data_IF_368904376307
#
_entry.id   IF_368904376307
#
_cell.length_a   1.000
_cell.length_b   1.000
_cell.length_c   1.000
_cell.angle_alpha   90.00
_cell.angle_beta   90.00
_cell.angle_gamma   90.00
#
_symmetry.space_group_name_H-M   'P 1'
#
loop_
_entity.id
_entity.type
_entity.pdbx_description
1 polymer ?
#
# COMPACT_ATOMS: atom_id res chain seq x y z
N UNK A 1 2.08 -8.22 -23.93
CA UNK A 1 2.34 -8.46 -22.34
C UNK A 1 2.25 -7.15 -21.14
N UNK A 2 1.84 -7.07 -20.12
CA UNK A 2 1.56 -6.03 -19.37
C UNK A 2 3.25 -5.40 -18.92
N UNK A 3 3.28 -4.32 -19.06
CA UNK A 3 4.53 -3.44 -18.42
C UNK A 3 4.16 -3.44 -17.02
N UNK A 4 2.92 -3.78 -16.19
CA UNK A 4 2.47 -3.80 -15.13
C UNK A 4 2.96 -4.61 -14.46
N UNK A 5 3.84 -4.74 -13.04
CA UNK A 5 3.58 -5.41 -12.02
C UNK A 5 2.93 -5.26 -11.25
N UNK A 6 2.12 -6.48 -10.67
CA UNK A 6 0.85 -7.03 -10.13
C UNK A 6 1.29 -7.37 -8.64
N UNK A 7 0.75 -6.89 -7.32
CA UNK A 7 1.47 -7.52 -6.57
C UNK A 7 0.21 -7.72 -5.48
N UNK A 8 -0.06 -8.24 -4.58
CA UNK A 8 -1.28 -8.59 -3.95
C UNK A 8 -0.57 -8.48 -1.87
N UNK A 9 -1.40 -7.50 -1.58
CA UNK A 9 -1.34 -7.11 -0.22
C UNK A 9 -2.71 -7.46 0.38
N UNK A 10 -2.77 -7.86 2.12
CA UNK A 10 -3.59 -8.29 2.76
C UNK A 10 -4.27 -6.92 2.67
N UNK A 11 -5.63 -6.18 3.25
CA UNK A 11 -6.28 -5.42 3.21
C UNK A 11 -5.43 -4.62 4.59
N UNK A 12 -5.32 -3.26 4.64
CA UNK A 12 -4.52 -2.74 5.35
C UNK A 12 -5.27 -2.78 6.77
N UNK A 13 -4.81 -2.28 7.94
CA UNK A 13 -5.29 -1.84 9.00
C UNK A 13 -5.64 -0.22 8.85
N UNK A 14 -6.93 -0.09 9.51
CA UNK A 14 -7.20 1.30 9.39
C UNK A 14 -5.53 2.30 9.99
N UNK A 15 -5.35 3.48 9.84
CA UNK A 15 -4.93 4.07 10.19
C UNK A 15 -4.76 4.20 12.23
N UNK A 16 -6.03 4.33 12.40
CA UNK A 16 -6.61 3.88 13.52
C UNK A 16 -5.97 2.42 14.34
N UNK A 17 -5.88 1.75 14.09
CA UNK A 17 -5.49 0.45 13.95
C UNK A 17 -3.70 -0.14 13.38
N UNK A 18 -3.28 0.83 12.58
CA UNK A 18 -2.16 0.86 12.06
C UNK A 18 -0.66 1.55 13.40
N UNK A 19 -0.99 2.30 14.16
CA UNK A 19 -0.23 3.06 14.99
C UNK A 19 -1.08 3.06 16.48
N UNK A 20 -0.02 3.20 17.43
CA UNK A 20 -0.64 3.59 18.46
C UNK A 20 -0.14 4.71 19.10
N UNK A 21 -0.66 5.15 20.37
CA UNK A 21 -0.48 6.23 20.93
C UNK A 21 -0.23 6.15 22.90
N UNK A 22 0.70 6.31 23.27
CA UNK A 22 0.68 5.94 24.39
C UNK A 22 -0.14 7.76 25.12
N UNK A 23 -0.03 7.75 26.68
CA UNK A 23 -0.72 8.02 26.90
C UNK A 23 0.78 10.10 27.77
N UNK A 24 2.09 9.50 27.27
CA UNK A 24 2.93 10.28 27.26
C UNK A 24 2.82 11.37 25.67
N UNK A 25 1.97 10.89 25.15
CA UNK A 25 2.35 11.70 23.51
C UNK A 25 2.94 10.40 22.57
N UNK A 26 3.65 9.33 22.94
CA UNK A 26 4.21 8.67 21.83
C UNK A 26 3.36 7.86 20.81
N UNK A 27 4.04 7.88 19.73
CA UNK A 27 3.59 6.59 19.00
C UNK A 27 4.12 5.61 18.37
N UNK A 28 3.47 4.58 17.94
CA UNK A 28 4.49 2.95 17.60
C UNK A 28 3.53 2.73 16.70
N UNK A 29 3.93 1.56 15.65
CA UNK A 29 3.54 0.71 14.89
C UNK A 29 2.69 -0.55 16.29
N UNK A 30 1.35 -0.36 15.69
CA UNK A 30 0.63 -1.90 16.19
C UNK A 30 1.36 -3.12 15.73
N UNK A 31 0.51 -4.36 16.42
CA UNK A 31 0.67 -5.37 16.11
C UNK A 31 0.32 -5.45 14.61
N UNK A 32 -0.79 -5.22 14.53
CA UNK A 32 -1.58 -5.17 13.10
C UNK A 32 -0.72 -4.63 12.09
N UNK A 33 -0.46 -3.43 12.51
CA UNK A 33 0.65 -2.55 11.62
C UNK A 33 1.86 -3.21 10.94
N UNK A 34 2.85 -3.37 12.14
CA UNK A 34 4.31 -4.43 12.03
C UNK A 34 3.65 -5.59 10.72
N UNK A 35 2.82 -6.34 11.33
CA UNK A 35 2.19 -7.71 10.24
C UNK A 35 2.08 -7.24 9.14
N UNK A 36 1.30 -6.10 9.07
CA UNK A 36 1.31 -5.75 7.08
C UNK A 36 2.50 -5.26 6.48
N UNK A 37 3.18 -4.53 7.11
CA UNK A 37 4.58 -4.31 6.79
C UNK A 37 5.62 -5.38 6.28
N UNK A 38 5.36 -6.56 7.33
CA UNK A 38 6.14 -7.64 7.44
C UNK A 38 5.21 -8.16 5.82
N UNK A 39 4.37 -8.51 6.16
CA UNK A 39 4.02 -9.09 4.38
C UNK A 39 4.54 -8.20 3.44
N UNK A 40 3.72 -6.76 3.61
CA UNK A 40 4.17 -5.95 1.94
C UNK A 40 6.32 -6.14 1.92
N UNK A 41 6.79 -6.34 3.00
CA UNK A 41 8.52 -6.13 2.65
C UNK A 41 8.76 -7.40 2.20
N UNK A 42 7.73 -8.63 2.38
CA UNK A 42 8.07 -10.16 1.92
C UNK A 42 7.64 -10.19 1.18
N UNK A 43 6.54 -9.82 0.20
CA UNK A 43 6.01 -9.79 -1.15
C UNK A 43 7.09 -9.01 -2.10
N UNK A 44 7.28 -7.85 -1.69
CA UNK A 44 7.94 -7.00 -2.60
C UNK A 44 9.42 -7.29 -2.80
N UNK A 45 9.58 -8.10 -1.94
CA UNK A 45 11.22 -8.25 -1.66
C UNK A 45 11.64 -9.95 -2.81
N UNK A 46 10.80 -10.17 -3.67
CA UNK A 46 10.96 -10.55 -4.70
C UNK A 46 10.62 -9.95 -6.38
N UNK A 47 11.23 -9.00 -6.06
CA UNK A 47 11.28 -8.33 -7.42
C UNK A 47 12.17 -6.79 -7.31
N UNK A 48 12.87 -6.55 -8.08
CA UNK A 48 13.46 -5.52 -8.07
C UNK A 48 12.74 -4.15 -8.03
N UNK A 49 13.49 -3.59 -7.20
CA UNK A 49 13.53 -2.01 -7.25
C UNK A 49 12.85 -1.60 -7.97
N UNK A 50 12.04 -0.39 -8.59
CA UNK A 50 12.41 0.55 -9.58
C UNK A 50 13.22 1.64 -9.49
N UNK A 51 13.99 2.32 -10.01
CA UNK A 51 14.67 2.89 -10.31
C UNK A 51 14.30 4.06 -10.70
N UNK A 52 13.03 4.16 -11.70
CA UNK A 52 12.23 5.25 -12.32
C UNK A 52 11.13 5.79 -11.17
N UNK A 53 10.44 7.12 -11.89
CA UNK A 53 9.49 7.20 -11.68
C UNK A 53 8.37 6.55 -12.06
N UNK A 54 7.27 6.15 -11.44
CA UNK A 54 6.36 5.23 -11.72
C UNK A 54 4.81 5.62 -12.05
N UNK A 55 4.01 4.65 -12.14
CA UNK A 55 2.73 5.21 -12.51
C UNK A 55 2.06 3.75 -11.36
N UNK A 56 1.12 4.02 -10.00
CA UNK A 56 0.16 2.91 -9.69
C UNK A 56 -1.24 2.66 -9.83
N UNK A 57 -1.25 1.82 -9.60
CA UNK A 57 -2.76 1.68 -9.70
C UNK A 57 -3.62 0.92 -9.00
N UNK A 58 -4.06 0.95 -8.11
CA UNK A 58 -4.51 0.47 -6.43
C UNK A 58 -6.09 0.10 -6.96
N UNK A 59 -6.25 -1.45 -6.96
CA UNK A 59 -7.92 -1.82 -6.90
C UNK A 59 -7.86 -2.89 -5.45
N UNK A 60 -8.82 -2.77 -4.75
CA UNK A 60 -9.64 -2.53 -3.41
C UNK A 60 -10.67 -3.44 -3.25
N UNK A 61 -10.26 -4.52 -2.78
CA UNK A 61 -11.81 -5.43 -2.09
C UNK A 61 -11.51 -5.12 -0.56
N UNK A 62 -13.14 -4.90 -0.13
CA UNK A 62 -12.76 -4.43 1.30
C UNK A 62 -13.27 -5.60 1.59
N UNK A 63 -13.03 -5.69 3.23
CA UNK A 63 -13.60 -6.79 4.00
C UNK A 63 -15.35 -7.34 4.47
N UNK A 64 -15.69 -6.26 4.42
CA UNK A 64 -16.98 -6.35 4.41
C UNK A 64 -17.36 -4.66 4.10
N UNK A 65 -19.24 -4.94 3.71
CA UNK A 65 -19.91 -3.39 3.17
C UNK A 65 -20.34 -2.17 4.23
N UNK A 66 -18.80 -2.12 5.28
CA UNK A 66 -19.61 -0.85 6.13
C UNK A 66 -18.91 0.08 5.04
N UNK A 67 -19.34 1.33 5.54
CA UNK A 67 -19.23 2.19 4.18
C UNK A 67 -17.45 2.55 4.97
N UNK A 68 -16.34 3.33 4.09
CA UNK A 68 -15.12 2.86 4.06
C UNK A 68 -14.89 4.23 3.34
N UNK A 69 -13.56 5.23 3.66
CA UNK A 69 -13.03 5.78 3.12
C UNK A 69 -12.09 5.34 2.15
N UNK A 70 -12.17 5.62 1.03
CA UNK A 70 -11.28 4.96 -0.34
C UNK A 70 -10.04 6.02 -0.20
N UNK A 71 -10.28 7.11 0.32
CA UNK A 71 -8.64 7.83 0.50
C UNK A 71 -7.83 7.80 1.14
N UNK A 72 -8.46 7.41 2.63
CA UNK A 72 -7.62 6.69 3.59
C UNK A 72 -6.47 6.03 3.37
N UNK A 73 -6.63 4.94 2.06
CA UNK A 73 -5.93 3.80 1.89
C UNK A 73 -4.84 4.72 1.38
N UNK A 74 -4.51 5.05 -0.26
CA UNK A 74 -2.85 5.55 -0.22
C UNK A 74 -1.96 5.73 0.06
N UNK A 75 -1.88 6.25 1.39
CA UNK A 75 -0.57 6.53 1.98
C UNK A 75 -0.18 5.52 2.60
N UNK A 76 -0.62 5.12 2.92
CA UNK A 76 -0.37 3.80 3.86
C UNK A 76 0.42 2.74 3.23
N UNK A 77 -0.49 2.60 1.75
CA UNK A 77 -0.04 1.83 0.51
C UNK A 77 1.29 2.25 0.29
N UNK A 78 1.43 3.60 -0.20
CA UNK A 78 2.72 4.11 -0.89
C UNK A 78 3.82 4.27 0.81
N UNK A 79 3.55 3.86 1.87
CA UNK A 79 4.57 4.01 2.93
C UNK A 79 5.06 2.37 2.97
N UNK A 80 4.56 1.55 2.77
CA UNK A 80 5.05 0.08 2.85
C UNK A 80 5.69 -0.54 1.68
N UNK A 81 5.25 0.56 0.47
CA UNK A 81 6.11 0.34 -0.61
C UNK A 81 7.65 0.84 -0.37
N UNK A 82 7.42 1.74 -0.01
CA UNK A 82 8.56 2.81 0.00
C UNK A 82 9.79 2.10 1.08
N UNK A 83 8.70 1.25 2.51
CA UNK A 83 9.05 0.74 3.52
C UNK A 83 10.15 -0.27 3.13
N UNK A 84 9.27 -0.82 2.10
CA UNK A 84 9.76 -2.44 1.80
C UNK A 84 11.08 -2.46 0.60
N UNK A 85 11.69 -1.16 -0.08
CA UNK A 85 12.42 -0.67 -1.21
C UNK A 85 12.00 -0.55 -2.38
N UNK A 86 10.83 -1.13 -3.04
CA UNK A 86 9.87 -1.03 -4.14
C UNK A 86 10.10 -0.12 -5.03
N UNK A 87 10.21 0.94 -4.42
CA UNK A 87 10.12 2.30 -4.62
C UNK A 87 10.87 3.02 -3.99
N UNK A 88 11.41 4.44 -3.99
CA UNK A 88 12.50 5.05 -3.80
C UNK A 88 11.74 6.17 -2.81
N UNK A 89 10.91 7.05 -2.93
CA UNK A 89 9.98 7.67 -2.21
C UNK A 89 8.28 7.56 -2.48
N UNK A 90 7.47 8.28 -2.07
CA UNK A 90 6.42 8.95 -2.06
C UNK A 90 6.04 10.06 -2.79
N UNK A 91 7.60 10.79 -3.35
CA UNK A 91 6.98 12.36 -3.75
C UNK A 91 6.59 12.14 -5.10
N UNK A 92 6.10 13.51 -5.39
CA UNK A 92 5.48 13.63 -7.20
C UNK A 92 6.94 13.27 -8.05
N UNK A 93 8.11 13.38 -7.47
CA UNK A 93 8.66 13.25 -8.17
C UNK A 93 9.06 11.14 -8.99
N UNK A 94 8.81 10.72 -8.41
CA UNK A 94 8.87 9.38 -7.71
C UNK A 94 7.40 8.78 -8.05
N UNK A 95 6.49 8.81 -7.70
CA UNK A 95 4.92 8.73 -7.66
C UNK A 95 4.21 9.89 -8.78
N UNK A 96 4.33 9.33 -10.29
CA UNK A 96 3.70 10.48 -11.00
C UNK A 96 2.59 10.37 -11.07
N UNK A 97 1.44 9.57 -11.22
CA UNK A 97 0.22 9.36 -11.31
C UNK A 97 -0.12 7.99 -10.34
N UNK A 98 -1.17 8.26 -10.02
CA UNK A 98 -1.72 6.91 -8.70
C UNK A 98 -3.12 7.20 -9.54
N UNK A 99 -4.12 6.14 -9.33
CA UNK A 99 -5.32 5.79 -9.06
C UNK A 99 -5.89 4.60 -8.21
N UNK A 100 -7.27 4.72 -7.56
CA UNK A 100 -7.77 4.01 -6.67
C UNK A 100 -9.39 3.71 -7.39
N UNK A 101 -9.53 2.10 -6.62
CA UNK A 101 -10.68 1.66 -7.27
C UNK A 101 -11.26 1.05 -6.42
N UNK A 102 -12.63 0.90 -5.91
CA UNK A 102 -13.24 0.19 -5.52
C UNK A 102 -13.22 -0.94 -6.35
N UNK A 103 -13.17 -2.66 -5.70
CA UNK A 103 -13.49 -3.41 -7.07
C UNK A 103 -15.07 -4.18 -6.28
N UNK A 104 -15.13 -4.30 -4.95
CA UNK A 104 -15.86 -5.63 -4.26
C UNK A 104 -15.32 -5.80 -3.00
N UNK A 105 -16.08 -6.76 -2.24
CA UNK A 105 -16.43 -7.02 -1.12
C UNK A 105 -15.89 -8.90 -0.90
N UNK A 106 -14.56 -8.93 0.05
CA UNK A 106 -14.22 -10.97 -0.30
C UNK A 106 -14.34 -10.61 1.43
N UNK A 107 -14.22 -12.23 1.55
CA UNK A 107 -13.76 -12.36 2.82
C UNK A 107 -11.87 -11.67 2.98
N UNK A 108 -11.78 -11.14 4.58
CA UNK A 108 -10.68 -10.42 5.04
C UNK A 108 -10.04 -9.51 3.93
N UNK A 109 -10.68 -9.10 3.09
CA UNK A 109 -10.01 -7.95 1.76
C UNK A 109 -8.79 -8.29 1.49
N UNK A 110 -8.46 -7.87 0.50
CA UNK A 110 -7.07 -7.51 -0.54
C UNK A 110 -7.08 -6.39 -1.17
N UNK A 111 -6.10 -5.77 -1.37
CA UNK A 111 -5.85 -4.81 -2.40
C UNK A 111 -4.60 -5.19 -3.20
N UNK A 112 -5.05 -4.99 -4.62
CA UNK A 112 -4.11 -5.64 -6.02
C UNK A 112 -3.24 -4.16 -6.09
N UNK A 113 -2.10 -4.28 -6.11
CA UNK A 113 -1.66 -3.35 -6.40
C UNK A 113 -0.92 -3.52 -7.47
N UNK A 114 -0.82 -2.26 -8.95
CA UNK A 114 0.09 -2.69 -9.91
C UNK A 114 0.73 -1.35 -10.21
N UNK A 115 2.03 -1.75 -10.67
CA UNK A 115 2.96 -0.84 -10.41
C UNK A 115 3.80 -0.58 -11.90
N UNK A 116 4.02 0.23 -12.90
CA UNK A 116 4.91 0.61 -13.72
C UNK A 116 5.72 1.44 -13.93
N UNK A 117 6.75 1.43 -14.20
CA UNK A 117 7.79 2.47 -14.75
C UNK A 117 7.61 3.47 -15.39
N UNK A 118 7.91 4.52 -15.23
CA UNK A 118 7.39 5.54 -16.46
C UNK A 118 8.58 6.71 -16.39
N UNK A 119 8.93 6.67 -17.64
CA UNK A 119 10.11 8.03 -18.39
C UNK A 119 9.79 9.26 -17.53
N UNK A 120 10.74 9.86 -16.94
CA UNK A 120 10.08 11.39 -16.10
C UNK A 120 10.11 12.49 -17.71
#
# INVERSE_FOLDING_TARGET
>A
MSDWLEICLPYQPSVNHYWKHTRQGKHYISKAGREFKRIATEVCSQFDPFESAVEIKMEIYFPDNRPRDLDNLPKGIFDSLVGAGLIKDDNRKIIRKYSIEEKGVVSKGKSIIKIRGIDA
#
